data_IF_574029931814
#
_entry.id   IF_574029931814
#
_cell.length_a   1.000
_cell.length_b   1.000
_cell.length_c   1.000
_cell.angle_alpha   90.00
_cell.angle_beta   90.00
_cell.angle_gamma   90.00
#
_symmetry.space_group_name_H-M   'P 1'
#
loop_
_entity.id
_entity.type
_entity.pdbx_description
1 polymer ?
#
# COMPACT_ATOMS: atom_id res chain seq x y z
N UNK A 1 -8.20 3.96 -2.83
CA UNK A 1 -8.29 2.73 -3.01
C UNK A 1 -6.72 2.73 -3.46
N UNK A 2 -5.92 1.43 -2.95
CA UNK A 2 -4.71 1.19 -2.97
C UNK A 2 -4.59 0.10 -4.01
N UNK A 3 -3.34 0.59 -5.13
CA UNK A 3 -2.59 -0.27 -6.24
C UNK A 3 -1.32 -1.11 -6.70
N UNK A 4 -0.96 -1.67 -6.54
CA UNK A 4 0.27 -1.77 -7.19
C UNK A 4 0.57 -1.80 -8.79
N UNK A 5 2.10 -1.29 -9.11
CA UNK A 5 2.12 -1.28 -10.57
C UNK A 5 3.12 -2.92 -10.69
N UNK A 6 3.43 -3.07 -12.25
CA UNK A 6 3.68 -4.11 -12.45
C UNK A 6 5.60 -4.26 -12.06
N UNK A 7 6.11 -3.24 -11.79
CA UNK A 7 7.12 -3.25 -10.27
C UNK A 7 7.25 -4.18 -9.44
N UNK A 8 5.45 -4.34 -8.72
CA UNK A 8 5.69 -5.00 -7.50
C UNK A 8 5.17 -6.89 -8.40
N UNK A 9 6.72 -7.10 -8.43
CA UNK A 9 6.92 -8.30 -8.81
C UNK A 9 5.51 -9.76 -8.42
N UNK A 10 5.05 -10.09 -9.22
CA UNK A 10 3.44 -11.51 -8.67
C UNK A 10 2.88 -10.43 -8.02
N UNK A 11 2.64 -9.09 -7.82
CA UNK A 11 1.19 -8.68 -7.31
C UNK A 11 0.77 -7.80 -8.79
N UNK A 12 1.18 -6.98 -9.24
CA UNK A 12 0.97 -5.56 -9.96
C UNK A 12 1.19 -5.95 -11.72
N UNK A 13 0.25 -5.96 -12.33
CA UNK A 13 0.63 -6.06 -13.67
C UNK A 13 0.66 -5.03 -14.77
N UNK A 14 -0.17 -3.84 -14.10
CA UNK A 14 0.24 -2.76 -14.59
C UNK A 14 1.05 -1.59 -14.46
N UNK A 15 1.23 -0.94 -15.79
CA UNK A 15 2.21 -0.01 -15.61
C UNK A 15 1.39 1.51 -15.09
N UNK A 16 2.31 2.48 -14.67
CA UNK A 16 1.36 3.48 -13.76
C UNK A 16 0.91 4.46 -14.52
N UNK A 17 1.12 4.51 -15.94
CA UNK A 17 0.05 5.11 -16.86
C UNK A 17 -1.22 4.45 -16.73
N UNK A 18 -1.24 2.99 -17.13
CA UNK A 18 -2.41 2.45 -17.03
C UNK A 18 -3.39 2.72 -15.79
N UNK A 19 -2.76 2.67 -14.69
CA UNK A 19 -3.30 2.74 -13.46
C UNK A 19 -4.08 4.26 -13.21
N UNK A 20 -3.00 5.08 -14.04
CA UNK A 20 -4.00 6.53 -13.86
C UNK A 20 -5.37 7.14 -14.57
N UNK A 21 -4.95 6.05 -16.02
CA UNK A 21 -5.64 6.22 -16.95
C UNK A 21 -7.31 5.13 -16.59
N UNK A 22 -6.79 4.05 -15.79
CA UNK A 22 -8.10 3.35 -15.02
C UNK A 22 -8.63 3.88 -13.92
N UNK A 23 -7.73 4.22 -13.14
CA UNK A 23 -8.78 4.79 -12.13
C UNK A 23 -9.52 6.42 -12.58
N UNK A 24 -9.12 7.19 -13.52
CA UNK A 24 -9.69 8.56 -13.94
C UNK A 24 -10.74 7.59 -14.97
N UNK A 25 -11.48 6.33 -15.56
CA UNK A 25 -12.13 6.09 -16.40
C UNK A 25 -13.79 5.62 -15.31
N UNK A 26 -12.67 5.35 -13.94
CA UNK A 26 -14.01 4.87 -12.72
C UNK A 26 -14.15 6.00 -11.89
N UNK A 27 -13.72 7.41 -12.08
CA UNK A 27 -14.41 8.16 -11.26
C UNK A 27 -13.63 8.39 -10.31
N UNK A 28 -12.35 7.95 -10.30
CA UNK A 28 -11.34 8.45 -9.05
C UNK A 28 -10.80 9.69 -8.76
N UNK A 29 -10.67 10.29 -8.46
CA UNK A 29 -10.21 11.78 -7.77
C UNK A 29 -8.79 11.34 -7.30
N UNK A 30 -8.41 10.53 -6.36
CA UNK A 30 -7.38 10.09 -5.76
C UNK A 30 -6.97 8.69 -6.40
N UNK A 31 -5.53 8.31 -5.84
CA UNK A 31 -5.27 6.74 -6.21
C UNK A 31 -3.83 6.56 -5.39
N UNK A 32 -3.80 5.80 -4.59
CA UNK A 32 -2.81 5.43 -3.72
C UNK A 32 -2.03 4.37 -4.46
N UNK A 33 -0.40 4.81 -4.85
CA UNK A 33 0.38 3.76 -4.93
C UNK A 33 1.37 3.22 -4.00
N UNK A 34 1.48 1.42 -3.82
CA UNK A 34 2.08 0.60 -2.76
C UNK A 34 2.67 0.08 -3.46
N UNK A 35 3.60 0.13 -3.75
CA UNK A 35 4.65 -1.27 -4.50
C UNK A 35 5.41 -1.62 -3.42
N UNK A 36 5.43 -3.12 -3.67
CA UNK A 36 6.05 -3.63 -2.66
C UNK A 36 7.57 -3.92 -2.73
N UNK A 37 8.10 -3.04 -1.29
CA UNK A 37 9.14 -3.03 -0.82
C UNK A 37 10.65 -2.35 -1.89
N UNK A 38 9.91 -1.46 -2.75
CA UNK A 38 10.62 -0.57 -3.48
C UNK A 38 9.36 0.77 -3.71
N UNK A 39 9.97 1.80 -4.41
CA UNK A 39 9.20 2.51 -4.51
C UNK A 39 9.57 3.42 -6.11
N UNK A 40 10.49 2.63 -7.05
CA UNK A 40 11.15 3.23 -8.14
C UNK A 40 10.08 3.27 -9.37
N UNK A 41 8.65 2.98 -8.86
CA UNK A 41 7.86 3.38 -10.28
C UNK A 41 7.23 5.19 -9.68
N UNK A 42 7.24 5.20 -8.54
CA UNK A 42 6.59 6.28 -7.92
C UNK A 42 6.70 7.63 -8.53
N UNK A 43 7.53 8.28 -9.32
CA UNK A 43 8.03 9.58 -9.97
C UNK A 43 7.12 9.22 -11.19
N UNK A 44 7.53 8.41 -11.79
CA UNK A 44 6.69 7.78 -13.20
C UNK A 44 4.78 8.05 -12.98
N UNK A 45 4.61 7.56 -11.70
CA UNK A 45 3.00 7.66 -11.32
C UNK A 45 2.55 8.43 -11.22
N UNK A 46 3.61 9.77 -10.51
CA UNK A 46 2.90 10.98 -10.09
C UNK A 46 2.96 12.42 -10.99
N UNK A 47 3.68 11.68 -12.28
CA UNK A 47 4.03 12.71 -13.26
C UNK A 47 2.37 12.05 -13.71
N UNK A 48 2.11 10.74 -14.29
CA UNK A 48 1.16 10.41 -15.58
C UNK A 48 0.13 10.85 -14.61
N UNK A 49 0.09 10.78 -13.16
CA UNK A 49 -1.29 11.40 -12.45
C UNK A 49 -1.72 12.85 -12.84
N UNK A 50 -0.05 14.03 -12.39
CA UNK A 50 -0.74 15.34 -12.94
C UNK A 50 -0.87 15.70 -14.07
N UNK A 51 0.09 14.90 -14.97
CA UNK A 51 -0.79 15.31 -16.59
C UNK A 51 -2.09 15.26 -16.96
N UNK A 52 -2.73 13.80 -16.04
CA UNK A 52 -3.66 13.91 -16.69
C UNK A 52 -5.04 14.14 -15.15
N UNK A 53 -4.66 15.14 -14.65
CA UNK A 53 -5.57 15.47 -13.41
C UNK A 53 -6.04 14.44 -12.09
N UNK A 54 -5.22 14.00 -11.78
CA UNK A 54 -5.26 12.67 -10.76
C UNK A 54 -4.63 13.18 -9.65
N UNK A 55 -4.95 13.03 -8.62
CA UNK A 55 -3.84 13.12 -7.21
C UNK A 55 -3.05 11.91 -6.70
N UNK A 56 -1.85 11.53 -7.00
CA UNK A 56 -1.33 10.95 -6.77
C UNK A 56 -0.74 10.66 -5.11
N UNK A 57 -0.86 10.08 -4.78
CA UNK A 57 -0.87 9.15 -3.48
C UNK A 57 0.51 8.18 -3.27
N UNK A 58 1.39 8.19 -2.57
CA UNK A 58 2.82 7.70 -2.77
C UNK A 58 2.75 6.91 -1.54
N UNK A 59 2.96 5.44 -1.34
CA UNK A 59 3.43 4.83 -0.48
C UNK A 59 4.09 3.38 -0.71
N UNK A 60 4.35 2.58 0.30
CA UNK A 60 5.42 1.71 0.23
C UNK A 60 4.36 0.75 0.63
N UNK A 61 4.01 -0.84 0.41
CA UNK A 61 3.86 -1.99 1.21
C UNK A 61 5.27 -2.67 1.30
N UNK A 62 5.65 -2.81 2.97
CA UNK A 62 6.39 -3.75 3.69
C UNK A 62 6.33 -5.40 3.55
N UNK A 63 6.88 -6.03 3.16
CA UNK A 63 6.59 -7.62 2.93
C UNK A 63 8.15 -8.23 3.39
N UNK A 64 7.49 -9.37 4.61
CA UNK A 64 8.73 -10.16 4.62
C UNK A 64 8.31 -11.88 3.70
N UNK A 65 8.91 -12.01 2.62
CA UNK A 65 8.16 -12.73 1.72
C UNK A 65 6.67 -12.17 1.63
N UNK A 66 6.13 -13.32 1.73
CA UNK A 66 4.53 -13.58 1.24
C UNK A 66 3.80 -12.66 2.53
N UNK A 67 4.36 -12.39 3.38
CA UNK A 67 3.44 -11.94 4.86
C UNK A 67 3.63 -9.95 4.82
N UNK A 68 2.60 -9.34 4.58
CA UNK A 68 2.81 -8.23 4.68
C UNK A 68 2.69 -7.79 6.32
N UNK A 69 3.45 -6.47 6.12
CA UNK A 69 3.67 -6.46 7.67
C UNK A 69 3.44 -4.80 8.32
N UNK A 70 3.31 -3.94 7.21
CA UNK A 70 2.48 -3.00 6.78
C UNK A 70 2.83 -2.03 5.37
N UNK A 71 1.44 -0.92 5.36
CA UNK A 71 1.48 0.03 4.09
C UNK A 71 1.93 1.06 4.91
N UNK A 72 3.13 2.30 3.80
CA UNK A 72 3.20 3.30 4.88
C UNK A 72 2.75 4.27 4.00
N UNK A 73 2.25 5.44 4.41
CA UNK A 73 1.72 6.54 3.10
C UNK A 73 2.61 7.51 3.33
N UNK A 74 3.04 8.54 2.29
CA UNK A 74 3.85 9.71 2.91
C UNK A 74 2.49 10.90 2.74
N UNK A 75 2.51 11.38 3.89
CA UNK A 75 1.76 12.60 3.77
C UNK A 75 2.09 14.10 2.56
N UNK A 76 3.15 13.95 2.82
CA UNK A 76 4.14 15.02 1.73
C UNK A 76 4.96 14.51 1.08
N UNK A 77 6.63 15.54 0.62
CA UNK A 77 7.27 15.46 -0.06
C UNK A 77 8.57 14.74 1.40
N UNK A 78 8.28 14.96 2.15
CA UNK A 78 9.20 15.04 4.04
C UNK A 78 8.97 13.38 3.66
N UNK A 79 7.28 12.62 4.46
CA UNK A 79 7.06 11.35 4.00
C UNK A 79 7.81 10.70 3.36
N UNK A 80 7.62 10.91 1.89
CA UNK A 80 8.54 10.30 0.68
C UNK A 80 9.64 10.07 1.24
N UNK A 81 10.44 11.32 1.68
CA UNK A 81 11.82 11.10 2.18
C UNK A 81 11.70 10.06 3.29
N UNK A 82 11.07 10.22 4.39
CA UNK A 82 11.65 9.52 5.54
C UNK A 82 11.42 7.88 5.31
N UNK A 83 10.05 7.14 4.35
CA UNK A 83 10.00 6.29 3.69
C UNK A 83 11.20 5.86 3.05
N UNK A 84 11.65 6.37 2.32
CA UNK A 84 12.69 6.35 0.90
C UNK A 84 14.27 5.75 2.03
N UNK A 85 14.17 6.45 3.18
CA UNK A 85 15.20 6.67 3.56
C UNK A 85 15.32 5.06 4.55
N UNK A 86 14.18 4.86 5.63
CA UNK A 86 13.79 3.72 6.35
C UNK A 86 13.65 2.22 4.98
N UNK A 87 13.48 2.36 4.20
CA UNK A 87 13.24 1.60 3.06
C UNK A 87 15.31 0.86 2.76
N UNK A 88 15.64 2.09 1.98
CA UNK A 88 16.79 1.67 1.92
C UNK A 88 18.19 0.99 2.99
N UNK A 89 18.02 1.63 4.15
CA UNK A 89 18.69 1.27 5.28
C UNK A 89 18.30 -0.18 5.97
N UNK A 90 16.87 -0.66 5.83
CA UNK A 90 16.30 -2.25 5.79
C UNK A 90 16.97 -3.09 4.65
N UNK A 91 16.81 -2.79 3.45
CA UNK A 91 17.64 -3.53 2.30
C UNK A 91 19.04 -3.20 2.21
N UNK A 92 19.77 -2.20 2.73
CA UNK A 92 21.06 -2.76 2.70
C UNK A 92 21.46 -3.35 3.97
N UNK A 93 20.98 -3.83 4.93
CA UNK A 93 21.15 -4.08 5.94
C UNK A 93 20.73 -5.86 5.73
N UNK A 94 19.88 -6.21 4.75
CA UNK A 94 19.28 -7.70 4.67
C UNK A 94 18.77 -7.65 5.80
N UNK A 95 18.12 -6.98 6.76
CA UNK A 95 16.88 -7.02 7.87
C UNK A 95 15.75 -7.13 7.10
N UNK A 96 14.88 -8.18 7.87
CA UNK A 96 13.32 -7.89 7.89
C UNK A 96 12.66 -7.21 8.89
N UNK A 97 11.47 -6.50 8.42
CA UNK A 97 10.98 -5.60 8.89
C UNK A 97 9.92 -5.83 10.24
N UNK A 98 10.31 -4.84 11.58
CA UNK A 98 9.71 -5.50 12.59
C UNK A 98 8.49 -5.07 12.76
N UNK A 99 6.97 -5.44 13.25
CA UNK A 99 6.35 -4.48 13.79
C UNK A 99 6.04 -4.71 15.60
N UNK A 100 6.11 -3.54 15.86
CA UNK A 100 6.10 -2.36 15.30
C UNK A 100 6.91 -1.50 14.45
N UNK A 101 6.60 -0.68 13.35
CA UNK A 101 7.62 -0.08 12.68
C UNK A 101 7.76 0.84 13.51
N UNK A 102 8.94 1.87 13.02
CA UNK A 102 9.55 3.31 14.08
C UNK A 102 8.49 4.14 13.87
N UNK A 103 8.42 5.05 14.36
CA UNK A 103 7.79 6.74 14.60
C UNK A 103 7.86 7.58 13.09
N UNK A 104 7.38 7.78 12.13
CA UNK A 104 7.01 8.49 10.80
C UNK A 104 6.67 9.82 11.52
N UNK A 105 7.01 11.12 10.97
CA UNK A 105 6.61 12.35 11.13
C UNK A 105 5.80 12.51 10.29
N UNK A 106 5.77 12.17 9.11
CA UNK A 106 5.09 12.68 8.01
C UNK A 106 4.66 11.79 7.15
N UNK A 107 3.95 10.12 7.73
CA UNK A 107 3.82 8.99 7.17
C UNK A 107 2.47 8.82 7.79
N UNK A 108 1.63 8.10 7.55
CA UNK A 108 0.06 7.14 8.02
C UNK A 108 1.15 5.87 7.96
N UNK A 109 0.45 5.09 9.06
CA UNK A 109 1.45 3.50 9.01
C UNK A 109 -0.48 2.73 8.65
N UNK A 110 -0.65 1.80 8.29
CA UNK A 110 -1.43 1.04 8.26
C UNK A 110 -0.83 -0.42 8.52
N UNK A 111 -1.31 -1.08 9.73
CA UNK A 111 -1.25 -2.67 9.75
C UNK A 111 -2.15 -2.96 9.24
N UNK A 112 -1.96 -4.47 8.51
CA UNK A 112 -3.04 -5.36 8.68
C UNK A 112 -4.02 -5.98 9.72
N UNK A 113 -5.20 -6.25 9.65
CA UNK A 113 -6.06 -6.49 10.83
C UNK A 113 -5.55 -7.35 10.86
N UNK A 114 -4.82 -8.80 10.76
CA UNK A 114 -4.33 -10.17 11.02
C UNK A 114 -3.12 -10.08 12.31
N UNK A 115 -2.37 -8.75 11.86
CA UNK A 115 -1.01 -8.82 12.58
C UNK A 115 -0.68 -7.12 12.74
N UNK A 116 -0.92 -6.22 13.90
CA UNK A 116 -0.92 -5.20 14.06
C UNK A 116 0.04 -5.34 16.03
N UNK A 117 0.44 -4.10 16.49
CA UNK A 117 0.65 -3.72 17.11
C UNK A 117 -0.73 -3.55 18.66
N UNK A 118 -0.43 -3.81 19.55
CA UNK A 118 -1.31 -3.58 20.91
C UNK A 118 -1.15 -2.73 21.31
N UNK A 119 -0.22 -1.36 20.55
CA UNK A 119 -0.55 0.09 21.22
C UNK A 119 -0.49 0.60 19.43
N UNK A 120 -1.17 1.65 19.19
CA UNK A 120 -0.84 2.64 18.22
C UNK A 120 -0.86 3.89 18.26
N UNK A 121 -0.17 4.35 17.36
CA UNK A 121 0.11 5.81 17.82
C UNK A 121 -0.74 6.54 16.63
N UNK A 122 -0.42 7.77 17.03
CA UNK A 122 -1.72 8.89 16.40
C UNK A 122 -1.66 8.82 14.78
N UNK A 123 -0.95 8.41 14.22
CA UNK A 123 -0.63 8.13 12.86
C UNK A 123 -1.16 6.91 12.47
N UNK A 124 -1.00 5.95 13.20
CA UNK A 124 -1.12 4.21 13.01
C UNK A 124 -2.50 4.07 13.09
N UNK A 125 -3.01 3.32 12.11
CA UNK A 125 -4.44 2.42 11.70
C UNK A 125 -3.87 1.32 11.31
N UNK A 126 -5.20 0.32 11.23
CA UNK A 126 -5.95 -0.80 11.23
C UNK A 126 -6.67 -0.95 10.07
N UNK A 127 -5.66 -1.30 9.17
CA UNK A 127 -6.37 -1.89 7.70
C UNK A 127 -7.45 -3.14 7.53
N UNK A 128 -8.40 -2.75 7.06
CA UNK A 128 -9.73 -3.75 7.34
C UNK A 128 -9.84 -4.17 5.56
N UNK A 129 -9.69 -5.06 4.89
CA UNK A 129 -10.14 -5.25 3.78
C UNK A 129 -11.97 -5.90 3.63
N UNK A 130 -12.47 -5.84 2.59
CA UNK A 130 -14.23 -6.51 2.74
C UNK A 130 -14.36 -7.67 3.35
N UNK A 131 -13.15 -8.75 2.89
CA UNK A 131 -13.35 -9.94 3.66
C UNK A 131 -13.37 -10.10 5.11
N UNK A 132 -12.41 -8.95 5.72
CA UNK A 132 -12.61 -9.17 6.94
C UNK A 132 -13.67 -8.46 8.02
N UNK A 133 -14.60 -7.72 7.41
CA UNK A 133 -15.44 -6.84 8.13
C UNK A 133 -16.05 -7.65 9.10
N UNK A 134 -16.68 -9.21 8.46
CA UNK A 134 -17.56 -9.65 9.38
C UNK A 134 -16.73 -10.38 10.31
N UNK A 135 -15.45 -10.70 10.54
CA UNK A 135 -14.65 -11.02 11.65
C UNK A 135 -14.15 -9.59 12.48
N UNK A 136 -13.81 -8.55 12.13
CA UNK A 136 -14.22 -7.57 12.83
C UNK A 136 -15.09 -7.00 13.33
N UNK A 137 -16.29 -7.43 13.02
CA UNK A 137 -17.78 -6.95 13.79
C UNK A 137 -17.69 -8.14 15.01
N UNK A 138 -17.46 -9.26 14.75
CA UNK A 138 -17.51 -10.38 15.69
C UNK A 138 -16.50 -10.50 17.24
N UNK A 139 -15.13 -9.90 16.26
CA UNK A 139 -14.57 -9.85 17.79
C UNK A 139 -14.73 -8.32 18.67
N UNK A 140 -14.38 -8.67 20.05
CA UNK A 140 -13.80 -7.19 20.52
C UNK A 140 -12.71 -6.70 19.74
N UNK A 141 -13.33 -5.03 20.10
CA UNK A 141 -12.88 -4.24 19.55
C UNK A 141 -11.55 -4.08 20.59
N UNK A 142 -10.74 -3.64 19.85
CA UNK A 142 -9.19 -3.69 20.46
C UNK A 142 -8.81 -2.41 21.11
N UNK A 143 -9.23 -1.96 19.31
CA UNK A 143 -8.90 0.19 19.13
C UNK A 143 -10.49 0.68 19.66
N UNK A 144 -10.74 1.98 19.47
CA UNK A 144 -11.74 3.21 19.17
C UNK A 144 -11.47 2.96 17.43
N UNK A 145 -12.98 3.16 17.09
CA UNK A 145 -13.57 2.69 15.60
C UNK A 145 -12.96 3.67 14.80
N UNK A 146 -12.60 5.27 15.06
CA UNK A 146 -11.01 5.76 14.13
C UNK A 146 -10.26 5.08 13.87
N UNK A 147 -9.67 4.60 15.09
CA UNK A 147 -8.17 3.33 14.34
C UNK A 147 -8.22 2.40 13.60
N UNK A 148 -9.68 2.08 12.83
CA UNK A 148 -9.70 1.04 11.46
C UNK A 148 -10.33 2.09 10.57
N UNK A 149 -9.37 1.52 9.35
CA UNK A 149 -9.55 1.78 7.87
C UNK A 149 -9.89 1.14 7.18
N UNK A 150 -10.02 1.50 5.44
CA UNK A 150 -11.15 0.56 4.68
C UNK A 150 -10.02 -0.01 3.76
N UNK A 151 -9.45 -0.89 3.84
CA UNK A 151 -8.50 -1.43 2.67
C UNK A 151 -9.19 -1.81 1.45
N UNK A 152 -8.40 -1.13 0.29
CA UNK A 152 -9.45 -1.51 -0.89
C UNK A 152 -8.28 -1.90 -1.88
N UNK A 153 -7.47 -3.07 -1.70
CA UNK A 153 -6.37 -3.22 -2.72
C UNK A 153 -7.06 -3.80 -3.97
N UNK A 154 -6.20 -3.45 -5.29
CA UNK A 154 -6.43 -3.76 -6.76
C UNK A 154 -5.59 -3.91 -7.04
N UNK A 155 -5.20 -5.46 -7.92
CA UNK A 155 -3.92 -5.59 -8.50
C UNK A 155 -4.61 -6.15 -9.53
N UNK A 156 -5.54 -6.55 -10.53
CA UNK A 156 -6.37 -6.36 -11.91
C UNK A 156 -7.85 -5.90 -12.05
N UNK A 157 -7.73 -5.41 -13.58
CA UNK A 157 -8.96 -4.83 -13.66
C UNK A 157 -10.05 -5.83 -14.23
N UNK A 158 -9.54 -6.88 -14.75
CA UNK A 158 -10.58 -7.70 -15.54
C UNK A 158 -9.96 -9.37 -15.27
N UNK A 159 -10.88 -10.42 -15.93
CA UNK A 159 -10.58 -11.71 -15.71
C UNK A 159 -9.54 -12.34 -16.42
N UNK A 160 -8.80 -11.10 -17.57
CA UNK A 160 -7.49 -11.80 -18.50
C UNK A 160 -6.48 -11.18 -17.23
N UNK A 161 -6.48 -10.02 -16.69
CA UNK A 161 -5.85 -9.44 -15.54
C UNK A 161 -5.30 -10.57 -14.93
N UNK A 162 -6.41 -10.77 -14.12
CA UNK A 162 -6.22 -12.11 -13.31
C UNK A 162 -5.69 -12.93 -13.45
N UNK A 163 -5.77 -13.98 -15.20
CA UNK A 163 -5.00 -14.97 -15.63
C UNK A 163 -3.69 -14.54 -15.48
N UNK A 164 -3.47 -13.60 -16.07
CA UNK A 164 -1.70 -13.07 -16.23
C UNK A 164 -1.07 -12.65 -14.96
N UNK A 165 -1.77 -12.16 -14.13
CA UNK A 165 -1.73 -12.84 -12.49
C UNK A 165 -1.08 -13.80 -12.08
N UNK A 166 -1.91 -14.97 -12.29
CA UNK A 166 -1.55 -16.05 -11.62
C UNK A 166 -0.45 -16.61 -12.49
N UNK A 167 -0.35 -16.78 -13.90
CA UNK A 167 0.57 -16.98 -14.69
C UNK A 167 2.16 -16.14 -13.75
N UNK A 168 2.24 -15.00 -13.63
CA UNK A 168 3.62 -14.35 -12.77
C UNK A 168 3.43 -14.49 -11.57
N UNK A 169 2.47 -15.47 -10.97
CA UNK A 169 2.85 -16.09 -9.93
C UNK A 169 3.45 -17.65 -9.71
N UNK A 170 2.46 -18.49 -10.85
CA UNK A 170 3.32 -19.52 -10.82
C UNK A 170 5.03 -19.69 -11.66
N UNK A 171 5.15 -18.58 -11.85
CA UNK A 171 6.82 -18.61 -12.30
C UNK A 171 7.60 -18.64 -11.03
#
# INVERSE_FOLDING_TARGET
MRVHSCFSLGYGILKPEELVAWALQHGHQQLLLTDINHTGSGLAFARAAQEQGLEPLLGLELRNGLQQVATIIARNNNGFQELNTFLSQHLLAAKPFKCPLPSFANCWVWYPFTQHPTNLQAHEFIAIEAQQILQWQRQKRAFEVHKYDADIPMSFRHKRDHNTHRLLRAI
#
